data_IF_109561947918
#
_entry.id   IF_109561947918
#
_cell.length_a   1.000
_cell.length_b   1.000
_cell.length_c   1.000
_cell.angle_alpha   90.00
_cell.angle_beta   90.00
_cell.angle_gamma   90.00
#
_symmetry.space_group_name_H-M   'P 1'
#
loop_
_entity.id
_entity.type
_entity.pdbx_description
1 polymer ?
#
# COMPACT_ATOMS: atom_id res chain seq x y z
N UNK A 1 30.62 10.08 26.11
CA UNK A 1 28.95 9.02 25.90
C UNK A 1 29.45 8.58 24.19
N UNK A 2 29.68 7.44 23.73
CA UNK A 2 30.19 7.12 22.56
C UNK A 2 29.09 7.36 21.30
N UNK A 3 29.06 8.12 20.67
CA UNK A 3 27.91 8.11 19.60
C UNK A 3 28.28 7.30 18.08
N UNK A 4 27.35 6.46 17.99
CA UNK A 4 27.34 5.50 16.98
C UNK A 4 26.52 6.14 15.42
N UNK A 5 27.52 6.32 14.85
CA UNK A 5 26.50 7.31 13.56
C UNK A 5 26.81 6.27 12.02
N UNK A 6 26.22 6.84 10.90
CA UNK A 6 26.99 6.48 9.64
C UNK A 6 26.99 7.27 9.05
N UNK A 7 28.23 7.41 8.00
CA UNK A 7 28.35 8.38 7.36
C UNK A 7 27.97 7.98 6.00
N UNK A 8 27.48 8.67 5.15
CA UNK A 8 27.28 8.65 3.85
C UNK A 8 27.14 9.75 2.76
N UNK A 9 27.76 9.51 2.07
CA UNK A 9 27.89 10.79 0.92
C UNK A 9 26.97 10.82 0.05
N UNK A 10 25.72 12.17 -0.37
CA UNK A 10 25.16 12.51 -1.46
C UNK A 10 25.63 12.15 -2.39
N UNK A 11 24.82 12.04 -3.76
CA UNK A 11 25.15 12.01 -5.07
C UNK A 11 25.65 13.17 -5.90
N UNK A 12 25.51 14.13 -4.87
CA UNK A 12 26.41 15.37 -4.97
C UNK A 12 27.50 15.65 -4.48
N UNK A 13 28.34 14.62 -3.33
CA UNK A 13 29.03 15.14 -3.14
C UNK A 13 30.75 14.92 -3.69
N UNK A 14 31.35 15.24 -3.65
CA UNK A 14 32.81 15.66 -4.34
C UNK A 14 33.71 14.62 -4.00
N UNK A 15 33.49 13.46 -3.48
CA UNK A 15 34.23 12.04 -2.82
C UNK A 15 32.77 11.12 -2.77
N UNK A 16 32.91 9.79 -3.97
CA UNK A 16 31.88 8.94 -3.73
C UNK A 16 32.60 8.14 -2.95
N UNK A 17 32.21 7.80 -1.95
CA UNK A 17 32.92 6.81 -0.81
C UNK A 17 31.73 5.83 -0.12
N UNK A 18 32.11 4.99 -0.48
CA UNK A 18 30.92 3.79 0.44
C UNK A 18 31.11 3.68 1.87
N UNK A 19 29.77 4.13 2.44
CA UNK A 19 28.72 4.04 3.83
C UNK A 19 30.18 4.11 4.85
N UNK A 20 30.57 4.82 5.81
CA UNK A 20 31.43 4.25 6.83
C UNK A 20 30.44 4.47 7.89
N UNK A 21 30.51 3.67 9.52
CA UNK A 21 30.52 3.18 10.44
C UNK A 21 31.27 4.27 11.37
N UNK A 22 30.67 5.32 12.44
CA UNK A 22 31.71 5.82 12.93
C UNK A 22 31.02 5.78 14.81
N UNK A 23 31.97 5.62 15.58
CA UNK A 23 31.94 5.28 16.86
C UNK A 23 32.81 7.43 17.21
N UNK A 24 31.79 8.11 17.47
CA UNK A 24 32.45 9.31 18.10
C UNK A 24 32.22 9.27 19.17
N UNK A 25 33.65 9.72 20.14
CA UNK A 25 33.85 9.81 21.32
C UNK A 25 33.96 11.21 21.58
N UNK A 26 32.55 12.05 22.66
CA UNK A 26 32.20 13.25 22.58
C UNK A 26 31.96 13.47 24.54
N UNK A 27 32.08 14.73 25.03
CA UNK A 27 31.58 14.78 26.17
C UNK A 27 29.47 14.87 25.85
N UNK A 28 28.75 14.71 27.03
CA UNK A 28 27.10 14.63 26.70
C UNK A 28 27.09 16.15 26.45
N UNK A 29 26.69 15.85 25.11
CA UNK A 29 25.60 17.99 24.94
C UNK A 29 27.43 18.78 24.54
N UNK A 30 27.71 17.58 23.72
CA UNK A 30 29.17 18.74 22.97
C UNK A 30 28.31 19.15 21.66
N UNK A 31 28.81 20.30 21.55
CA UNK A 31 28.08 21.13 19.87
C UNK A 31 28.50 19.86 18.77
N UNK A 32 27.91 20.42 17.36
CA UNK A 32 27.43 19.87 16.41
C UNK A 32 28.69 20.30 15.66
N UNK A 33 28.86 21.60 15.89
CA UNK A 33 30.01 22.19 14.73
C UNK A 33 31.19 21.58 15.13
N UNK A 34 31.81 21.18 16.27
CA UNK A 34 32.83 20.36 16.65
C UNK A 34 33.04 18.94 15.61
N UNK A 35 31.69 17.76 15.61
CA UNK A 35 31.35 17.11 15.00
C UNK A 35 31.74 17.37 13.85
N UNK A 36 31.35 18.48 13.06
CA UNK A 36 31.66 18.69 11.47
C UNK A 36 33.13 19.25 11.43
N UNK A 37 33.73 19.70 12.41
CA UNK A 37 35.14 20.39 11.79
C UNK A 37 36.20 18.76 11.95
N UNK A 38 35.65 17.98 12.20
CA UNK A 38 35.67 16.51 12.75
C UNK A 38 35.94 15.79 11.69
N UNK A 39 35.00 15.60 11.29
CA UNK A 39 33.96 14.89 9.89
C UNK A 39 35.19 15.57 8.89
N UNK A 40 35.07 17.01 8.49
CA UNK A 40 35.76 17.67 7.12
C UNK A 40 37.66 17.44 7.55
N UNK A 41 37.54 17.40 8.74
CA UNK A 41 39.20 16.99 8.69
C UNK A 41 39.76 15.63 8.54
N UNK A 42 38.67 14.29 8.73
CA UNK A 42 39.00 12.75 8.53
C UNK A 42 38.84 12.67 7.51
N UNK A 43 37.46 13.14 6.78
CA UNK A 43 36.63 12.06 5.97
C UNK A 43 36.89 13.24 4.99
N UNK A 44 37.21 14.83 4.72
CA UNK A 44 37.56 15.37 3.61
C UNK A 44 35.77 15.61 3.48
N UNK A 45 34.73 15.75 3.94
CA UNK A 45 33.81 16.03 4.50
C UNK A 45 33.17 17.71 3.66
N UNK A 46 31.94 18.03 3.17
CA UNK A 46 32.02 19.26 2.85
C UNK A 46 31.04 19.52 3.78
N UNK A 47 29.68 20.35 3.74
CA UNK A 47 28.66 20.25 4.63
C UNK A 47 27.58 18.91 5.30
N UNK A 48 27.77 18.71 6.45
CA UNK A 48 27.40 17.50 7.03
C UNK A 48 25.63 17.81 7.16
N UNK A 49 25.01 16.95 7.26
CA UNK A 49 23.28 17.26 7.47
C UNK A 49 23.16 15.54 8.33
N UNK A 50 22.09 15.97 9.27
CA UNK A 50 21.20 14.78 9.84
C UNK A 50 19.80 14.75 9.57
N UNK A 51 19.18 14.29 9.11
CA UNK A 51 17.75 14.34 8.55
C UNK A 51 17.52 15.76 8.03
N UNK A 52 18.24 16.10 7.20
CA UNK A 52 18.50 17.51 6.53
C UNK A 52 18.74 18.40 7.27
N UNK A 53 18.79 18.68 8.50
CA UNK A 53 19.34 20.19 9.08
C UNK A 53 21.02 19.65 9.48
N UNK A 54 22.19 21.11 9.37
CA UNK A 54 23.18 21.33 8.98
C UNK A 54 23.67 20.62 10.62
N UNK A 55 24.54 19.33 10.66
CA UNK A 55 25.17 19.05 12.22
C UNK A 55 25.65 20.10 13.00
N UNK A 56 26.52 21.34 12.22
CA UNK A 56 26.79 22.23 13.19
C UNK A 56 25.70 23.21 13.81
N UNK A 57 24.63 22.90 13.63
CA UNK A 57 23.32 23.25 14.42
C UNK A 57 22.67 22.41 15.69
N UNK A 58 23.24 21.45 15.80
CA UNK A 58 22.58 20.12 16.37
C UNK A 58 23.79 20.22 17.46
N UNK A 59 23.06 19.60 18.63
CA UNK A 59 23.58 18.86 19.92
C UNK A 59 23.88 17.45 19.93
N UNK A 60 25.31 17.09 20.06
CA UNK A 60 25.24 15.39 20.20
C UNK A 60 24.24 14.64 21.44
N UNK A 61 24.01 13.36 20.91
CA UNK A 61 22.66 12.71 21.94
C UNK A 61 20.91 13.51 21.94
N UNK A 62 21.32 14.34 21.25
CA UNK A 62 19.96 15.02 21.00
C UNK A 62 19.15 14.84 19.99
N UNK A 63 17.89 14.67 19.82
CA UNK A 63 17.50 14.27 18.16
C UNK A 63 17.05 15.37 17.51
N UNK A 64 17.93 15.27 16.16
CA UNK A 64 18.09 14.15 15.44
C UNK A 64 19.50 13.93 15.38
N UNK A 65 20.42 13.86 16.51
CA UNK A 65 21.85 13.61 16.34
C UNK A 65 22.03 13.05 17.51
N UNK A 66 21.23 11.58 17.15
CA UNK A 66 21.01 10.43 18.29
C UNK A 66 22.24 9.15 17.90
N UNK A 67 22.39 8.20 18.61
CA UNK A 67 22.56 6.77 17.96
C UNK A 67 22.13 6.29 17.07
N UNK A 68 22.44 5.73 16.09
CA UNK A 68 21.56 5.61 15.47
C UNK A 68 21.75 6.62 13.99
N UNK A 69 21.91 7.77 14.05
CA UNK A 69 22.46 9.18 12.99
C UNK A 69 23.06 9.04 11.81
N UNK A 70 22.32 9.01 10.67
CA UNK A 70 22.90 8.93 9.31
C UNK A 70 23.21 10.07 9.37
N UNK A 71 24.69 10.27 8.75
CA UNK A 71 25.16 12.16 9.00
C UNK A 71 25.52 11.84 6.99
N UNK A 72 25.03 12.91 6.74
CA UNK A 72 24.87 12.88 4.96
C UNK A 72 26.36 14.21 4.60
N UNK A 73 26.85 14.17 3.67
CA UNK A 73 28.04 14.19 3.56
C UNK A 73 27.29 15.28 1.78
N UNK A 74 27.80 16.95 1.64
CA UNK A 74 27.28 17.25 0.11
C UNK A 74 25.78 17.46 0.22
N UNK A 75 25.19 17.04 1.35
CA UNK A 75 23.95 18.10 1.87
C UNK A 75 24.07 19.35 0.75
N UNK A 76 23.18 19.29 -0.15
CA UNK A 76 23.40 21.04 -0.47
C UNK A 76 21.98 21.74 0.21
N UNK A 77 22.38 22.00 1.19
CA UNK A 77 21.64 22.92 2.26
C UNK A 77 20.96 24.10 1.47
N UNK A 78 21.18 24.61 0.69
CA UNK A 78 20.74 26.01 -0.25
C UNK A 78 19.82 25.38 -0.82
N UNK A 79 19.95 24.08 -1.67
CA UNK A 79 18.78 23.34 -2.69
C UNK A 79 17.95 23.42 -0.78
N UNK A 80 16.67 24.35 -1.45
CA UNK A 80 15.86 24.39 -0.25
C UNK A 80 15.30 22.97 -0.86
N UNK A 81 14.90 22.26 0.32
CA UNK A 81 14.21 21.25 0.14
C UNK A 81 12.68 22.16 -0.41
N UNK A 82 12.20 21.67 -1.39
CA UNK A 82 10.96 21.95 -1.68
C UNK A 82 10.13 22.21 -0.73
N UNK A 83 9.91 23.26 0.12
CA UNK A 83 9.16 23.28 1.20
C UNK A 83 8.47 22.05 1.39
N UNK A 84 8.16 20.83 2.03
CA UNK A 84 7.05 19.96 1.92
C UNK A 84 6.04 21.17 3.13
N UNK A 85 5.53 21.93 1.87
CA UNK A 85 4.39 22.59 2.49
C UNK A 85 3.76 20.95 1.94
N UNK A 86 3.61 20.21 3.71
CA UNK A 86 2.09 19.96 3.74
C UNK A 86 1.46 20.58 3.30
N UNK A 87 1.00 20.63 1.90
CA UNK A 87 -0.15 20.72 1.31
C UNK A 87 -0.30 18.91 1.50
N UNK A 88 -0.85 18.40 2.80
CA UNK A 88 -1.80 17.61 2.35
C UNK A 88 -2.87 17.51 1.32
N UNK A 89 -2.28 16.76 0.09
CA UNK A 89 -3.32 17.13 -1.08
C UNK A 89 -4.31 17.21 -0.74
N UNK A 90 -5.10 18.33 -0.87
CA UNK A 90 -6.70 18.15 -0.42
C UNK A 90 -7.65 16.85 -0.06
N UNK A 91 -7.85 16.79 1.03
CA UNK A 91 -8.31 15.70 1.72
C UNK A 91 -9.84 15.53 0.50
N UNK A 92 -9.93 14.48 -0.33
CA UNK A 92 -11.07 14.23 -1.35
C UNK A 92 -12.05 13.71 -1.07
N UNK A 93 -12.70 14.53 -0.46
CA UNK A 93 -14.31 14.00 -0.21
C UNK A 93 -14.78 13.52 -1.37
N UNK A 94 -15.16 11.84 -0.76
CA UNK A 94 -15.74 10.83 -1.56
C UNK A 94 -17.34 10.47 -1.13
N UNK A 95 -18.34 10.14 -2.49
CA UNK A 95 -18.82 9.03 -1.79
C UNK A 95 -18.95 7.72 -1.88
N UNK A 96 -18.94 6.68 -0.40
CA UNK A 96 -18.77 5.69 -0.20
C UNK A 96 -20.04 5.11 -0.25
N UNK A 97 -20.46 3.59 -1.01
CA UNK A 97 -21.36 2.54 -0.85
C UNK A 97 -20.93 1.67 0.04
N UNK A 98 -21.25 1.20 0.73
CA UNK A 98 -21.30 0.47 2.14
C UNK A 98 -21.95 -1.02 1.54
N UNK A 99 -23.26 -0.96 0.98
CA UNK A 99 -24.18 -2.16 0.99
C UNK A 99 -25.11 -1.35 -0.14
N UNK A 100 -25.66 -2.83 -0.74
CA UNK A 100 -26.73 -2.85 -1.61
C UNK A 100 -25.94 -3.53 -2.99
N UNK A 101 -26.21 -3.53 -4.32
CA UNK A 101 -26.40 -3.98 -5.56
C UNK A 101 -24.92 -3.20 -6.22
N UNK A 102 -24.28 -1.52 -5.16
CA UNK A 102 -23.61 -1.09 -5.90
C UNK A 102 -22.63 -0.63 -4.59
N UNK A 103 -22.49 -1.83 -3.65
CA UNK A 103 -21.54 -2.11 -3.19
C UNK A 103 -19.88 -1.97 -3.07
N UNK A 104 -18.74 -1.18 -2.39
CA UNK A 104 -17.79 -1.16 -2.77
C UNK A 104 -17.76 0.53 -3.95
N UNK A 105 -18.54 0.82 -4.38
CA UNK A 105 -18.35 2.00 -5.56
C UNK A 105 -17.96 3.39 -4.45
N UNK A 106 -17.11 3.96 -4.86
CA UNK A 106 -16.62 5.29 -4.46
C UNK A 106 -16.49 6.68 -5.14
N UNK A 107 -17.36 7.28 -5.17
CA UNK A 107 -17.19 8.48 -6.17
C UNK A 107 -15.85 9.57 -5.52
N UNK A 108 -15.28 9.98 -6.06
CA UNK A 108 -14.60 11.36 -5.45
C UNK A 108 -16.07 12.66 -5.63
N UNK A 109 -15.91 13.61 -4.99
CA UNK A 109 -16.80 14.80 -4.92
C UNK A 109 -15.40 15.85 -4.91
N UNK A 110 -16.19 16.55 -5.99
CA UNK A 110 -16.05 18.27 -5.91
C UNK A 110 -16.77 19.04 -5.55
N UNK A 111 -16.57 20.44 -5.66
CA UNK A 111 -17.98 21.66 -5.29
C UNK A 111 -18.55 21.47 -6.54
N UNK A 112 -19.67 21.42 -6.26
CA UNK A 112 -20.93 21.25 -7.26
C UNK A 112 -21.85 20.35 -7.22
N UNK A 113 -22.94 20.35 -7.55
CA UNK A 113 -23.72 19.38 -8.14
C UNK A 113 -23.95 18.00 -8.31
N UNK A 114 -24.65 17.24 -7.94
CA UNK A 114 -24.58 15.62 -8.34
C UNK A 114 -25.90 14.75 -8.02
N UNK A 115 -26.49 14.34 -9.12
CA UNK A 115 -27.68 13.22 -8.68
C UNK A 115 -27.12 12.06 -8.41
N UNK A 116 -28.18 11.24 -7.36
CA UNK A 116 -27.39 9.72 -7.27
C UNK A 116 -28.97 8.92 -7.66
N UNK A 117 -28.84 8.21 -8.07
CA UNK A 117 -29.90 7.68 -9.11
C UNK A 117 -29.65 6.03 -9.27
N UNK A 118 -30.36 5.14 -9.30
CA UNK A 118 -30.39 4.14 -10.18
C UNK A 118 -30.03 3.94 -11.66
N UNK A 119 -30.44 5.26 -11.92
CA UNK A 119 -30.38 5.61 -13.63
C UNK A 119 -30.22 6.72 -14.46
N UNK A 120 -29.82 8.02 -15.44
CA UNK A 120 -29.71 8.82 -15.25
C UNK A 120 -29.54 10.11 -14.34
N UNK A 121 -28.31 9.63 -13.72
CA UNK A 121 -27.60 10.34 -12.64
C UNK A 121 -26.23 10.39 -12.61
N UNK A 122 -25.85 10.93 -12.11
CA UNK A 122 -24.40 11.35 -11.93
C UNK A 122 -24.10 10.06 -11.54
N UNK A 123 -23.99 10.04 -10.51
CA UNK A 123 -23.72 9.24 -9.03
C UNK A 123 -24.78 8.14 -9.84
N UNK A 124 -24.16 6.71 -10.23
CA UNK A 124 -25.25 5.40 -10.61
C UNK A 124 -24.99 4.58 -9.70
N UNK A 125 -26.27 4.50 -8.75
CA UNK A 125 -26.19 3.04 -7.96
C UNK A 125 -27.08 2.09 -8.38
N UNK A 126 -26.64 0.80 -8.93
CA UNK A 126 -27.53 -0.24 -9.29
C UNK A 126 -28.70 -1.04 -8.96
N UNK A 127 -29.01 -0.31 -8.07
CA UNK A 127 -30.07 -1.18 -7.03
C UNK A 127 -31.44 -0.87 -7.55
N UNK A 128 -32.27 -1.97 -7.41
CA UNK A 128 -33.70 -1.83 -7.73
C UNK A 128 -34.51 -0.97 -7.05
N UNK A 129 -34.34 -0.64 -5.81
CA UNK A 129 -35.20 0.06 -4.86
C UNK A 129 -34.89 1.70 -4.63
N UNK A 130 -33.90 2.21 -5.78
CA UNK A 130 -33.32 3.26 -6.26
C UNK A 130 -34.27 3.46 -7.39
N UNK A 131 -34.91 4.84 -7.44
CA UNK A 131 -35.62 5.60 -8.34
C UNK A 131 -34.29 6.50 -9.61
N UNK A 132 -34.69 6.14 -10.52
CA UNK A 132 -34.02 6.88 -11.79
C UNK A 132 -32.90 8.03 -11.17
N UNK A 133 -33.49 9.12 -10.94
CA UNK A 133 -32.75 10.05 -10.28
C UNK A 133 -33.61 10.30 -8.40
N UNK A 134 -32.95 9.76 -7.95
CA UNK A 134 -33.36 10.05 -6.29
C UNK A 134 -33.06 10.76 -5.04
N UNK A 135 -31.63 11.49 -5.46
CA UNK A 135 -31.62 12.35 -4.56
C UNK A 135 -30.49 13.23 -5.24
N UNK A 136 -30.20 14.73 -4.99
CA UNK A 136 -29.46 15.20 -5.10
C UNK A 136 -28.39 15.87 -3.86
N UNK A 137 -27.04 15.97 -4.27
CA UNK A 137 -26.27 15.72 -3.28
C UNK A 137 -25.56 17.33 -3.54
N UNK A 138 -25.42 18.17 -2.77
CA UNK A 138 -25.29 19.74 -3.32
C UNK A 138 -23.85 19.68 -2.34
N UNK A 139 -22.53 19.89 -3.01
CA UNK A 139 -21.49 20.26 -2.26
C UNK A 139 -21.45 21.39 -2.23
N UNK A 140 -20.78 22.26 -0.96
CA UNK A 140 -20.63 23.76 -1.51
C UNK A 140 -19.26 23.79 -0.23
N UNK A 141 -18.79 25.47 -0.25
CA UNK A 141 -17.79 25.64 0.71
C UNK A 141 -17.81 25.71 2.11
N UNK A 142 -19.23 25.16 2.71
CA UNK A 142 -19.24 25.25 4.17
C UNK A 142 -20.34 23.98 4.29
N UNK A 143 -21.08 23.54 3.65
CA UNK A 143 -22.16 22.53 3.86
C UNK A 143 -22.25 21.17 2.92
N UNK A 144 -22.09 20.04 3.20
CA UNK A 144 -22.49 19.37 1.73
C UNK A 144 -23.93 18.86 2.45
N UNK A 145 -25.19 19.09 1.12
CA UNK A 145 -26.52 18.90 1.38
C UNK A 145 -26.97 17.50 0.55
N UNK A 146 -27.77 16.77 0.65
CA UNK A 146 -28.72 15.83 0.68
C UNK A 146 -29.93 16.48 -0.06
N UNK A 147 -30.95 16.39 -0.95
CA UNK A 147 -32.19 16.71 -1.35
C UNK A 147 -32.72 15.18 -1.71
N UNK A 148 -33.71 15.17 -1.18
CA UNK A 148 -34.69 13.76 -1.94
C UNK A 148 -35.47 14.56 -2.98
N UNK A 149 -35.37 13.99 -4.26
CA UNK A 149 -36.11 14.47 -5.73
C UNK A 149 -37.31 14.03 -5.84
N UNK A 150 -38.14 13.40 -4.97
CA UNK A 150 -40.00 12.37 -4.51
C UNK A 150 -39.44 11.14 -5.18
N UNK A 151 -38.58 10.58 -4.41
CA UNK A 151 -38.33 9.40 -4.21
C UNK A 151 -39.07 8.16 -4.18
N UNK A 152 -39.12 7.59 -4.47
CA UNK A 152 -40.33 6.00 -4.03
C UNK A 152 -40.13 5.71 -3.05
N UNK A 153 -38.91 5.31 -2.29
CA UNK A 153 -38.68 4.75 -1.02
C UNK A 153 -38.18 5.86 -0.06
N UNK A 154 -38.18 7.25 -0.74
CA UNK A 154 -37.63 8.15 0.36
C UNK A 154 -36.23 8.34 0.64
N UNK A 155 -35.49 8.95 1.15
CA UNK A 155 -33.98 9.25 1.48
C UNK A 155 -34.13 9.34 3.40
N UNK A 156 -32.90 8.59 3.43
CA UNK A 156 -32.92 8.48 5.22
C UNK A 156 -31.56 8.96 5.29
N UNK A 157 -31.67 10.05 6.61
CA UNK A 157 -30.28 10.28 7.11
C UNK A 157 -29.87 10.01 8.69
N UNK A 158 -28.94 9.12 8.98
CA UNK A 158 -28.85 8.53 10.60
C UNK A 158 -30.08 7.99 11.07
N UNK A 159 -30.82 6.99 10.30
CA UNK A 159 -31.84 6.88 11.08
C UNK A 159 -33.52 7.89 10.61
N UNK A 160 -33.31 8.64 10.35
CA UNK A 160 -34.49 9.74 9.94
C UNK A 160 -35.07 9.68 8.37
N UNK A 161 -36.19 9.75 7.95
CA UNK A 161 -36.56 9.95 6.77
C UNK A 161 -36.79 11.59 6.68
N UNK A 162 -35.90 11.91 5.77
CA UNK A 162 -35.73 13.78 5.48
C UNK A 162 -35.61 13.78 3.28
N UNK A 163 -36.32 14.92 3.50
CA UNK A 163 -36.91 15.92 2.21
C UNK A 163 -35.26 16.59 1.87
N UNK A 164 -34.74 16.94 3.11
CA UNK A 164 -33.16 17.46 2.63
C UNK A 164 -32.45 17.69 3.90
N UNK A 165 -31.04 17.34 3.98
CA UNK A 165 -30.03 17.53 5.40
C UNK A 165 -28.82 18.01 4.69
N UNK A 166 -28.64 18.49 6.02
CA UNK A 166 -27.21 18.33 5.64
C UNK A 166 -26.55 17.19 6.29
N UNK A 167 -25.24 17.09 5.73
CA UNK A 167 -24.73 15.55 5.88
C UNK A 167 -22.98 15.90 6.03
N UNK A 168 -22.08 15.11 6.67
CA UNK A 168 -21.17 14.62 7.45
C UNK A 168 -20.34 13.49 7.04
N UNK A 169 -19.06 13.66 7.32
CA UNK A 169 -18.45 11.97 7.23
C UNK A 169 -19.10 11.14 8.21
N UNK A 170 -19.45 12.26 9.38
CA UNK A 170 -19.88 10.80 10.73
C UNK A 170 -21.62 10.63 9.88
N UNK A 171 -22.23 11.22 8.96
CA UNK A 171 -23.24 10.90 8.35
C UNK A 171 -23.94 9.37 8.09
N UNK A 172 -24.75 8.39 8.08
CA UNK A 172 -25.25 7.88 7.12
C UNK A 172 -26.50 7.73 6.64
N UNK A 173 -26.34 7.28 5.27
CA UNK A 173 -27.37 7.51 4.58
C UNK A 173 -28.14 6.92 3.90
N UNK A 174 -28.88 6.73 3.98
CA UNK A 174 -29.85 5.24 3.15
C UNK A 174 -30.67 5.75 2.18
N UNK A 175 -30.83 5.01 1.05
CA UNK A 175 -31.46 5.43 -0.41
C UNK A 175 -31.91 3.82 -0.93
N UNK A 176 -32.94 3.41 -0.72
CA UNK A 176 -33.21 2.09 -1.00
C UNK A 176 -32.65 1.01 -0.22
N UNK A 177 -32.12 0.03 -0.75
CA UNK A 177 -31.24 -0.92 -0.16
C UNK A 177 -29.97 -0.49 0.46
N UNK A 178 -29.46 0.77 -0.39
CA UNK A 178 -28.04 0.83 -0.63
C UNK A 178 -27.95 1.92 0.70
N UNK A 179 -26.82 1.48 1.62
CA UNK A 179 -26.02 2.84 2.68
C UNK A 179 -24.91 3.09 2.35
N UNK A 180 -24.65 4.50 2.48
CA UNK A 180 -23.61 5.82 1.56
C UNK A 180 -23.32 6.23 2.94
N UNK A 181 -22.44 6.98 2.83
CA UNK A 181 -21.48 7.90 3.68
C UNK A 181 -20.19 8.31 2.87
N UNK A 182 -19.84 9.62 3.55
CA UNK A 182 -18.84 10.51 3.16
C UNK A 182 -17.46 10.13 3.69
N UNK A 183 -16.54 10.22 2.85
CA UNK A 183 -14.99 9.44 3.39
C UNK A 183 -14.05 10.77 2.62
N UNK A 184 -13.38 10.73 3.38
CA UNK A 184 -11.91 11.44 3.32
C UNK A 184 -11.12 10.51 2.69
N UNK A 185 -10.71 11.03 0.74
CA UNK A 185 -10.10 10.09 0.41
C UNK A 185 -8.62 11.03 0.62
N UNK A 186 -7.18 10.25 1.04
CA UNK A 186 -6.19 11.18 0.08
C UNK A 186 -5.84 10.91 -1.29
N UNK A 187 -5.80 11.52 -1.75
CA UNK A 187 -5.25 11.93 -2.95
C UNK A 187 -4.09 11.26 -2.77
N UNK A 188 -3.78 10.60 -3.48
CA UNK A 188 -1.95 10.08 -3.60
C UNK A 188 -1.56 11.03 -4.52
N UNK A 189 -1.32 12.38 -4.41
CA UNK A 189 -0.51 13.69 -4.84
C UNK A 189 1.07 13.07 -4.97
N UNK A 190 0.78 12.09 -6.39
CA UNK A 190 2.17 12.19 -6.89
C UNK A 190 1.81 11.88 -8.31
N UNK A 191 1.84 12.53 -9.02
CA UNK A 191 1.55 12.64 -10.69
C UNK A 191 2.22 11.33 -10.98
N UNK A 192 1.69 10.37 -11.72
CA UNK A 192 2.27 8.82 -11.97
C UNK A 192 3.43 9.51 -13.29
N UNK A 193 4.19 10.27 -13.00
CA UNK A 193 5.03 11.56 -13.80
C UNK A 193 6.51 11.20 -13.75
N UNK A 194 6.84 10.76 -11.98
CA UNK A 194 7.87 10.63 -11.62
C UNK A 194 8.50 9.59 -10.85
N UNK A 195 6.98 8.64 -10.83
CA UNK A 195 7.33 7.20 -10.21
C UNK A 195 8.27 6.46 -11.43
N UNK A 196 9.44 6.50 -11.66
CA UNK A 196 10.49 6.03 -12.26
C UNK A 196 11.69 5.70 -12.45
N UNK A 197 12.45 6.90 -11.84
CA UNK A 197 13.65 7.84 -12.23
C UNK A 197 14.46 6.95 -11.13
N UNK A 198 14.56 7.10 -10.02
CA UNK A 198 15.03 5.70 -8.95
C UNK A 198 14.73 4.43 -8.63
N UNK A 199 14.99 3.94 -9.34
CA UNK A 199 14.82 2.15 -9.16
C UNK A 199 16.24 1.99 -8.90
N UNK A 200 16.93 2.05 -7.55
CA UNK A 200 17.85 0.87 -7.25
C UNK A 200 17.53 -0.32 -7.21
N UNK A 201 18.10 -1.14 -7.84
CA UNK A 201 18.44 -2.60 -7.89
C UNK A 201 16.99 -3.48 -7.40
N UNK A 202 15.98 -4.22 -8.24
CA UNK A 202 15.33 -5.12 -7.91
C UNK A 202 15.54 -5.79 -6.33
N UNK A 203 15.17 -5.79 -5.58
CA UNK A 203 15.17 -6.82 -4.56
C UNK A 203 14.36 -7.88 -5.17
N UNK A 204 14.58 -9.11 -5.51
CA UNK A 204 14.35 -10.14 -5.77
C UNK A 204 14.38 -11.45 -4.69
N UNK A 205 13.08 -11.68 -4.06
CA UNK A 205 12.68 -12.28 -2.98
C UNK A 205 12.72 -13.58 -3.61
N UNK A 206 13.81 -14.41 -4.16
CA UNK A 206 13.35 -15.75 -4.48
C UNK A 206 12.87 -16.41 -4.05
N UNK A 207 11.77 -17.15 -3.89
CA UNK A 207 10.78 -18.53 -2.75
C UNK A 207 11.66 -19.19 -3.08
N UNK A 208 12.36 -19.47 -2.31
CA UNK A 208 13.31 -21.07 -2.40
C UNK A 208 12.21 -22.52 -2.48
N UNK A 209 12.08 -22.74 -3.73
CA UNK A 209 11.38 -23.65 -3.91
C UNK A 209 11.88 -24.68 -3.53
N UNK A 210 11.41 -25.58 -1.95
CA UNK A 210 12.11 -26.52 -1.76
C UNK A 210 11.58 -27.48 -2.90
N UNK A 211 13.03 -28.47 -2.26
CA UNK A 211 13.14 -29.24 -3.78
C UNK A 211 12.31 -30.43 -3.00
N UNK A 212 11.00 -30.66 -3.55
CA UNK A 212 9.90 -31.72 -3.00
C UNK A 212 10.81 -32.99 -4.42
N UNK A 213 10.85 -33.95 -3.32
CA UNK A 213 11.96 -34.97 -3.05
C UNK A 213 10.88 -35.76 -4.84
N UNK A 214 11.67 -35.41 -5.92
CA UNK A 214 11.85 -35.91 -7.01
C UNK A 214 11.43 -37.64 -7.17
N UNK A 215 12.23 -38.31 -6.39
CA UNK A 215 12.33 -39.60 -6.10
C UNK A 215 10.97 -39.72 -5.33
N UNK A 216 10.77 -39.28 -4.50
CA UNK A 216 9.64 -39.79 -3.57
C UNK A 216 8.36 -39.83 -4.10
N UNK A 217 8.19 -39.14 -5.49
CA UNK A 217 7.28 -38.82 -5.95
C UNK A 217 6.69 -39.99 -7.37
N UNK A 218 8.34 -39.87 -8.20
CA UNK A 218 8.43 -41.49 -8.95
C UNK A 218 8.13 -42.95 -8.19
N UNK A 219 8.35 -42.87 -6.73
CA UNK A 219 8.50 -44.45 -5.99
C UNK A 219 6.64 -44.34 -5.52
N UNK A 220 6.05 -43.15 -5.26
CA UNK A 220 4.76 -43.86 -5.20
C UNK A 220 3.58 -43.78 -6.35
N UNK A 221 4.42 -43.42 -7.46
CA UNK A 221 3.52 -43.53 -8.49
C UNK A 221 3.82 -45.08 -9.52
N UNK A 222 4.90 -45.42 -9.20
CA UNK A 222 5.71 -46.52 -9.72
C UNK A 222 5.84 -47.97 -8.94
N UNK A 223 5.18 -47.99 -7.55
CA UNK A 223 4.98 -49.15 -6.97
C UNK A 223 3.65 -49.64 -7.04
N UNK A 224 2.85 -49.47 -7.33
CA UNK A 224 1.30 -50.14 -7.26
C UNK A 224 1.50 -50.86 -9.13
N UNK A 225 2.07 -50.02 -9.69
CA UNK A 225 2.03 -50.54 -11.41
C UNK A 225 3.06 -51.52 -10.76
N UNK A 226 4.13 -52.05 -10.28
CA UNK A 226 4.98 -53.52 -10.62
C UNK A 226 4.40 -54.34 -10.06
N UNK A 227 3.70 -54.13 -8.79
CA UNK A 227 2.73 -54.85 -7.62
C UNK A 227 1.76 -55.19 -8.83
N UNK A 228 1.25 -54.46 -9.56
CA UNK A 228 -0.09 -55.02 -10.30
C UNK A 228 0.30 -55.90 -11.81
N UNK A 229 1.36 -55.73 -12.18
CA UNK A 229 1.64 -56.58 -13.08
C UNK A 229 2.36 -58.07 -12.77
N UNK A 230 3.35 -57.83 -11.55
CA UNK A 230 3.77 -59.17 -11.52
C UNK A 230 2.34 -60.08 -10.73
N UNK A 231 1.51 -58.98 -10.33
CA UNK A 231 -0.13 -59.97 -9.82
C UNK A 231 -0.41 -60.81 -10.92
N UNK A 232 -0.51 -60.42 -12.58
CA UNK A 232 -1.22 -60.50 -13.42
C UNK A 232 -0.38 -61.44 -13.78
N UNK A 233 0.81 -61.56 -13.75
CA UNK A 233 1.32 -62.60 -14.88
C UNK A 233 1.23 -63.95 -13.31
N UNK A 234 1.74 -63.47 -12.54
CA UNK A 234 1.65 -64.85 -11.35
C UNK A 234 0.23 -65.87 -11.42
N UNK A 235 -1.15 -64.98 -11.17
CA UNK A 235 -2.20 -65.86 -11.43
C UNK A 235 -2.95 -65.57 -12.52
N UNK A 236 -2.13 -65.31 -13.53
CA UNK A 236 -2.94 -65.24 -15.19
C UNK A 236 -4.12 -64.86 -15.27
N UNK A 237 -4.60 -63.63 -14.45
CA UNK A 237 -5.72 -62.98 -14.36
C UNK A 237 -5.91 -61.49 -15.11
N UNK A 238 -6.35 -61.21 -16.38
CA UNK A 238 -6.26 -60.25 -16.76
C UNK A 238 -6.40 -58.99 -16.16
N UNK A 239 -7.55 -59.25 -15.18
CA UNK A 239 -8.16 -58.11 -14.59
C UNK A 239 -7.62 -57.13 -13.49
N UNK A 240 -6.66 -57.84 -13.33
CA UNK A 240 -6.23 -57.18 -12.17
C UNK A 240 -4.73 -56.12 -12.54
N UNK A 241 -4.93 -55.90 -14.33
CA UNK A 241 -4.11 -55.16 -15.27
C UNK A 241 -5.34 -53.85 -15.18
N UNK A 242 -6.60 -54.21 -15.39
CA UNK A 242 -7.47 -52.94 -15.60
C UNK A 242 -7.72 -52.41 -13.91
N UNK A 243 -7.30 -52.80 -12.71
CA UNK A 243 -7.42 -51.98 -11.82
C UNK A 243 -6.00 -51.46 -11.40
N UNK A 244 -4.86 -51.59 -12.33
CA UNK A 244 -3.22 -51.25 -11.96
C UNK A 244 -3.78 -49.94 -13.01
N UNK A 245 -4.52 -49.89 -14.25
CA UNK A 245 -4.37 -48.95 -14.82
C UNK A 245 -5.38 -47.16 -14.23
N UNK A 246 -6.63 -47.93 -13.58
CA UNK A 246 -7.41 -47.31 -12.67
C UNK A 246 -6.69 -45.94 -12.02
N UNK A 247 -5.81 -47.25 -11.04
CA UNK A 247 -4.93 -46.59 -9.87
C UNK A 247 -4.08 -45.57 -10.10
N UNK A 248 -3.33 -45.87 -11.93
CA UNK A 248 -2.40 -44.73 -12.18
C UNK A 248 -2.83 -43.69 -12.67
N UNK A 249 -4.43 -43.90 -13.14
CA UNK A 249 -4.47 -42.46 -13.98
C UNK A 249 -5.52 -41.71 -12.35
N UNK A 250 -5.65 -42.45 -11.45
CA UNK A 250 -6.55 -41.23 -10.23
C UNK A 250 -5.01 -40.61 -9.46
N UNK A 251 -3.48 -40.99 -9.95
CA UNK A 251 -2.63 -40.67 -8.91
C UNK A 251 -2.22 -39.66 -10.04
N UNK A 252 -2.51 -39.00 -11.45
CA UNK A 252 -2.20 -38.52 -12.27
C UNK A 252 -2.25 -37.03 -12.79
N UNK A 253 -3.89 -37.20 -11.96
CA UNK A 253 -5.10 -35.98 -11.74
C UNK A 253 -4.29 -35.07 -11.12
N UNK A 254 -3.64 -35.16 -9.60
CA UNK A 254 -3.29 -34.16 -9.03
C UNK A 254 -2.31 -33.30 -9.61
N UNK A 255 -1.57 -34.09 -10.87
CA UNK A 255 -0.08 -33.48 -10.85
C UNK A 255 0.16 -32.70 -12.47
N UNK A 256 -1.23 -32.74 -12.98
CA UNK A 256 -1.52 -32.21 -14.09
C UNK A 256 -2.74 -30.87 -13.65
N UNK A 257 -3.06 -31.00 -12.72
CA UNK A 257 -3.76 -29.92 -12.53
C UNK A 257 -2.84 -28.81 -11.69
N UNK A 258 -1.79 -28.83 -11.20
CA UNK A 258 -1.17 -27.67 -10.08
C UNK A 258 -0.31 -26.70 -11.29
#
# INVERSE_FOLDING_TARGET
MPLHCTLVRSPGAALQEPPVELTIESPSGAAGAELQAALACTFRTGTVSVNGRDVSSLTLGQPPLVNGATLVDGADLTARRPRQRTSEPPASLALAVHSGAGAGTVVPLRRGTYTVGRSNADILIPDADLSRVHARLVVTDTAITIVDLDSANGTEVDGERVRNAVISTGSTIRCGNSTLSLVFMEQSGKGLDDAGADVHERLVVSRRDDPTNRVALLLTAGLPVVIGVGLAVMTGMWMFLAFTAVSAISILVPVIGG
#
